data_IF_463605262692
#
_entry.id   IF_463605262692
#
_cell.length_a   1.000
_cell.length_b   1.000
_cell.length_c   1.000
_cell.angle_alpha   90.00
_cell.angle_beta   90.00
_cell.angle_gamma   90.00
#
_symmetry.space_group_name_H-M   'P 1'
#
loop_
_entity.id
_entity.type
_entity.pdbx_description
1 polymer ?
#
# COMPACT_ATOMS: atom_id res chain seq x y z
N UNK A 1 -18.04 -1.39 -8.27
CA UNK A 1 -17.24 -0.44 -7.54
C UNK A 1 -15.98 -0.63 -7.83
N UNK A 2 -15.45 -2.37 -7.23
CA UNK A 2 -13.76 -3.02 -7.13
C UNK A 2 -13.69 -2.94 -8.07
N UNK A 3 -14.43 -3.93 -9.16
CA UNK A 3 -14.16 -3.97 -10.68
C UNK A 3 -13.18 -2.38 -11.42
N UNK A 4 -14.16 -1.63 -11.12
CA UNK A 4 -14.06 -0.43 -11.97
C UNK A 4 -12.64 0.72 -11.52
N UNK A 5 -12.80 0.46 -10.05
CA UNK A 5 -11.69 0.68 -9.74
C UNK A 5 -10.12 -0.08 -10.05
N UNK A 6 -10.12 -1.46 -9.93
CA UNK A 6 -9.16 -2.25 -10.71
C UNK A 6 -9.07 -2.06 -11.97
N UNK A 7 -9.93 -1.64 -12.64
CA UNK A 7 -9.75 -1.19 -14.20
C UNK A 7 -9.04 0.04 -14.04
N UNK A 8 -9.72 1.07 -13.51
CA UNK A 8 -8.63 2.33 -13.47
C UNK A 8 -7.44 2.11 -13.25
N UNK A 9 -6.80 1.50 -12.05
CA UNK A 9 -5.75 1.36 -11.48
C UNK A 9 -4.70 0.40 -12.29
N UNK A 10 -5.33 -0.22 -13.99
CA UNK A 10 -4.81 -1.30 -14.64
C UNK A 10 -4.22 -0.17 -15.47
N UNK A 11 -5.25 0.99 -15.85
CA UNK A 11 -4.90 2.08 -16.90
C UNK A 11 -3.32 2.71 -16.34
N UNK A 12 -3.06 3.02 -15.21
CA UNK A 12 -2.52 3.43 -14.87
C UNK A 12 -1.11 3.27 -14.83
N UNK A 13 -0.06 4.47 -15.40
CA UNK A 13 1.35 3.81 -15.73
C UNK A 13 2.17 4.07 -14.66
N UNK A 14 2.24 4.54 -13.68
CA UNK A 14 2.64 4.66 -12.31
C UNK A 14 1.72 5.92 -11.35
N UNK A 15 1.98 6.08 -10.34
CA UNK A 15 1.48 6.71 -9.44
C UNK A 15 2.81 7.51 -8.01
N UNK A 16 2.21 7.85 -7.43
CA UNK A 16 3.27 8.34 -6.36
C UNK A 16 2.18 9.23 -5.42
N UNK A 17 2.35 9.15 -4.00
CA UNK A 17 1.23 9.28 -2.60
C UNK A 17 2.53 9.53 -1.46
N UNK A 18 2.16 10.44 -0.45
CA UNK A 18 2.98 10.31 1.12
C UNK A 18 2.03 9.47 1.54
N UNK A 19 2.46 8.41 2.15
CA UNK A 19 1.69 6.79 2.73
C UNK A 19 2.06 7.55 4.14
N UNK A 20 1.10 6.99 4.95
CA UNK A 20 0.99 7.27 6.33
C UNK A 20 0.47 5.91 7.03
N UNK A 21 0.84 4.64 8.00
CA UNK A 21 0.70 4.08 8.62
C UNK A 21 0.43 4.20 9.46
N UNK A 22 -0.46 3.49 10.41
CA UNK A 22 -0.75 3.59 11.49
C UNK A 22 -1.11 2.20 12.45
N UNK A 23 0.14 1.37 12.95
CA UNK A 23 -0.30 -0.03 13.77
C UNK A 23 -1.42 -0.14 14.80
N UNK A 24 -1.86 -0.80 15.28
CA UNK A 24 -2.64 -1.08 16.59
C UNK A 24 -2.33 -0.64 17.69
N UNK A 25 -0.65 -0.84 17.88
CA UNK A 25 -0.14 -0.58 18.95
C UNK A 25 0.81 0.71 18.67
N UNK A 26 0.19 1.85 17.78
CA UNK A 26 0.08 2.76 17.96
C UNK A 26 1.11 3.63 16.77
N UNK A 27 2.52 2.31 16.44
CA UNK A 27 3.55 2.16 15.81
C UNK A 27 2.80 3.11 14.48
N UNK A 28 3.50 4.53 14.10
CA UNK A 28 3.60 4.96 13.35
C UNK A 28 4.24 5.03 12.14
N UNK A 29 4.40 4.91 10.94
CA UNK A 29 5.03 5.02 9.71
C UNK A 29 4.88 6.02 8.68
N UNK A 30 5.95 7.06 8.48
CA UNK A 30 5.36 7.79 6.95
C UNK A 30 6.42 7.34 6.29
N UNK A 31 6.10 7.31 4.67
CA UNK A 31 7.01 7.59 3.79
C UNK A 31 6.00 8.12 2.23
N UNK A 32 7.21 8.28 1.41
CA UNK A 32 6.93 8.77 -0.18
C UNK A 32 7.19 7.47 -0.53
N UNK A 33 5.97 7.12 -1.42
CA UNK A 33 5.86 6.16 -2.15
C UNK A 33 5.55 6.36 -3.42
N UNK A 34 6.15 5.23 -4.63
CA UNK A 34 6.35 5.27 -5.84
C UNK A 34 5.90 4.55 -6.51
N UNK A 35 5.05 3.96 -7.48
CA UNK A 35 5.14 2.90 -8.14
C UNK A 35 5.10 2.92 -9.55
N UNK A 36 5.73 2.57 -10.41
CA UNK A 36 5.71 2.35 -12.02
C UNK A 36 5.05 1.00 -12.27
N UNK A 37 4.46 0.65 -13.46
CA UNK A 37 4.55 -0.67 -14.10
C UNK A 37 6.03 -1.10 -14.88
N UNK A 38 6.65 -2.32 -14.69
CA UNK A 38 5.27 -3.76 -14.32
C UNK A 38 5.49 -3.55 -12.65
N UNK A 39 5.71 -2.86 -12.01
CA UNK A 39 5.92 -3.45 -10.36
C UNK A 39 7.10 -2.94 -9.87
N UNK A 40 7.88 -1.60 -10.20
CA UNK A 40 8.69 -1.05 -9.43
C UNK A 40 8.06 -0.69 -8.56
N UNK A 41 8.69 -0.14 -7.63
CA UNK A 41 7.87 0.16 -6.19
C UNK A 41 9.31 0.85 -5.77
N UNK A 42 9.09 2.35 -5.22
CA UNK A 42 10.17 2.83 -4.36
C UNK A 42 9.37 3.68 -2.92
N UNK A 43 9.99 3.56 -1.96
CA UNK A 43 9.59 4.33 -0.62
C UNK A 43 11.08 4.97 -0.22
N UNK A 44 10.58 6.07 0.46
CA UNK A 44 11.47 6.85 0.54
C UNK A 44 10.57 7.21 2.12
N UNK A 45 11.75 6.78 3.31
CA UNK A 45 11.43 6.92 4.41
C UNK A 45 11.20 8.53 5.48
N UNK A 46 10.05 8.68 5.92
CA UNK A 46 10.23 10.01 6.42
C UNK A 46 9.88 10.02 7.80
N UNK A 47 9.54 8.58 8.28
CA UNK A 47 9.44 7.86 9.76
C UNK A 47 9.43 6.76 9.97
N UNK A 48 9.72 5.85 11.21
CA UNK A 48 11.05 6.22 11.69
C UNK A 48 12.60 6.52 11.36
N UNK A 49 12.77 5.24 10.54
CA UNK A 49 14.05 5.29 9.74
C UNK A 49 14.15 6.85 8.56
N UNK A 50 14.16 7.86 9.35
CA UNK A 50 14.42 8.98 8.26
C UNK A 50 15.80 8.74 6.98
N UNK A 51 15.27 9.07 6.05
CA UNK A 51 16.38 9.04 5.31
C UNK A 51 16.69 7.60 4.62
N UNK A 52 16.35 6.54 5.19
CA UNK A 52 16.00 5.40 4.58
C UNK A 52 15.49 5.57 2.84
N UNK A 53 16.11 5.08 2.39
CA UNK A 53 14.97 4.69 1.00
C UNK A 53 15.39 3.09 0.28
N UNK A 54 14.60 3.06 0.09
CA UNK A 54 14.17 1.27 -0.80
C UNK A 54 13.62 1.57 -2.44
N UNK A 55 14.16 0.51 -2.98
CA UNK A 55 13.47 0.54 -4.86
C UNK A 55 13.65 -1.10 -4.73
N UNK A 56 12.21 -1.46 -4.95
CA UNK A 56 12.18 -2.72 -5.83
C UNK A 56 12.48 -2.87 -6.82
N UNK A 57 13.16 -3.95 -7.71
CA UNK A 57 13.21 -3.94 -9.20
C UNK A 57 12.50 -5.47 -9.67
N UNK A 58 11.57 -5.01 -10.37
CA UNK A 58 10.57 -6.21 -10.45
C UNK A 58 11.15 -7.38 -11.55
N UNK A 59 12.05 -7.11 -12.39
CA UNK A 59 12.92 -7.74 -13.21
C UNK A 59 13.99 -8.62 -12.99
N UNK A 60 14.39 -8.20 -12.03
CA UNK A 60 15.39 -9.30 -11.08
C UNK A 60 14.75 -9.79 -9.71
N UNK A 61 13.70 -9.37 -9.39
CA UNK A 61 13.20 -9.50 -7.74
C UNK A 61 14.01 -9.21 -6.61
N UNK A 62 14.56 -8.36 -6.63
CA UNK A 62 15.86 -7.93 -6.11
C UNK A 62 15.40 -6.39 -5.48
N UNK A 63 15.33 -6.15 -4.16
CA UNK A 63 15.44 -5.01 -3.11
C UNK A 63 16.51 -4.44 -3.28
N UNK A 64 16.79 -3.20 -3.73
CA UNK A 64 17.68 -2.37 -2.83
C UNK A 64 17.77 -1.24 -1.42
N UNK A 65 18.35 -1.43 -0.68
CA UNK A 65 18.49 -0.95 0.78
C UNK A 65 19.25 0.33 0.81
N UNK A 66 18.94 1.97 0.84
CA UNK A 66 20.03 2.62 1.35
C UNK A 66 19.67 3.02 2.91
N UNK A 67 19.99 2.74 3.98
CA UNK A 67 20.09 2.90 4.94
C UNK A 67 19.76 4.38 5.21
N UNK A 68 20.96 5.20 4.82
CA UNK A 68 21.29 7.13 5.13
C UNK A 68 20.80 7.45 3.82
N UNK A 69 20.18 6.65 2.75
CA UNK A 69 20.09 7.92 1.35
C UNK A 69 20.73 7.27 0.25
N UNK A 70 19.74 7.65 -0.75
CA UNK A 70 20.68 7.28 -1.80
C UNK A 70 21.73 7.79 -2.17
N UNK A 71 23.04 6.84 -2.69
CA UNK A 71 24.43 7.27 -3.07
C UNK A 71 25.64 7.04 -1.80
N UNK A 72 24.58 6.72 -0.39
CA UNK A 72 25.49 6.70 0.56
C UNK A 72 25.45 5.37 1.08
N UNK A 73 26.65 4.45 1.42
CA UNK A 73 27.04 3.33 1.91
C UNK A 73 26.65 3.60 3.28
N UNK A 74 26.50 2.24 3.53
CA UNK A 74 26.53 0.88 2.63
C UNK A 74 25.21 0.65 1.97
N UNK A 75 25.03 -0.02 0.95
CA UNK A 75 23.93 -0.32 0.15
C UNK A 75 23.90 -1.71 0.01
N UNK A 76 22.48 -2.27 0.04
CA UNK A 76 22.30 -3.71 1.01
C UNK A 76 21.23 -4.20 -0.14
N UNK A 77 21.88 -5.32 -0.72
CA UNK A 77 21.06 -5.94 -2.01
C UNK A 77 20.16 -6.87 -1.11
N UNK A 78 18.82 -7.06 -0.97
CA UNK A 78 17.68 -8.19 -0.14
C UNK A 78 17.10 -8.87 -1.33
N UNK A 79 16.51 -10.36 -1.03
CA UNK A 79 15.75 -10.72 -1.53
C UNK A 79 14.54 -9.90 -1.14
N UNK A 80 12.91 -9.59 -1.88
CA UNK A 80 12.02 -9.37 -1.35
C UNK A 80 11.35 -9.86 -0.05
N UNK A 81 11.64 -11.35 0.12
CA UNK A 81 11.31 -12.38 1.25
C UNK A 81 11.95 -12.17 2.04
N UNK A 82 12.85 -11.27 2.07
CA UNK A 82 14.12 -11.20 3.77
C UNK A 82 13.09 -10.44 4.40
N UNK A 83 13.24 -11.20 5.90
CA UNK A 83 13.01 -10.57 6.59
C UNK A 83 12.88 -9.25 7.53
N UNK A 84 13.74 -8.53 6.83
CA UNK A 84 14.32 -7.22 7.35
C UNK A 84 13.15 -6.22 6.49
N UNK A 85 12.73 -6.58 5.24
CA UNK A 85 11.78 -6.17 5.04
C UNK A 85 10.69 -6.46 5.03
N UNK A 86 9.90 -7.46 5.78
CA UNK A 86 8.70 -7.43 6.51
C UNK A 86 8.92 -6.10 7.34
N UNK A 87 7.22 -5.52 7.26
CA UNK A 87 7.31 -5.23 9.05
C UNK A 87 7.11 -6.10 9.66
N UNK A 88 6.49 -5.79 11.03
CA UNK A 88 6.25 -6.16 12.02
C UNK A 88 4.77 -7.32 11.74
N UNK A 89 3.88 -6.96 10.63
CA UNK A 89 3.00 -7.66 10.72
C UNK A 89 2.71 -8.64 8.99
N UNK A 90 4.22 -8.57 8.47
CA UNK A 90 4.78 -9.74 7.44
C UNK A 90 4.26 -9.07 5.52
N UNK A 91 3.69 -7.49 6.12
CA UNK A 91 3.76 -6.78 4.73
C UNK A 91 5.06 -7.25 3.96
N UNK A 92 4.76 -7.22 2.41
CA UNK A 92 5.82 -7.39 1.73
C UNK A 92 5.88 -6.49 0.87
N UNK A 93 7.06 -5.88 0.66
CA UNK A 93 7.53 -4.43 -0.54
C UNK A 93 7.06 -4.80 -1.56
N UNK A 94 7.06 -6.10 -2.45
CA UNK A 94 6.37 -6.77 -3.77
C UNK A 94 5.26 -6.80 -3.55
N UNK A 95 4.36 -6.76 -2.54
CA UNK A 95 2.85 -6.28 -2.71
C UNK A 95 1.89 -5.45 -1.90
N UNK A 96 3.02 -4.45 -1.72
CA UNK A 96 2.45 -2.74 -0.92
C UNK A 96 1.71 -2.28 -1.82
N UNK A 97 1.48 -2.26 -3.06
CA UNK A 97 1.37 -1.49 -4.17
C UNK A 97 -0.69 -1.52 -3.85
N UNK A 98 -1.17 -0.46 -4.69
CA UNK A 98 -2.79 -0.29 -4.79
C UNK A 98 -3.19 -1.69 -5.51
N UNK A 99 -2.77 -2.16 -6.63
CA UNK A 99 -3.00 -3.32 -6.99
C UNK A 99 -3.19 -4.36 -6.34
N UNK A 100 -2.43 -4.98 -5.18
CA UNK A 100 -2.01 -5.75 -4.11
C UNK A 100 -3.34 -5.59 -3.54
N UNK A 101 -3.67 -4.37 -3.23
CA UNK A 101 -4.58 -4.36 -2.35
C UNK A 101 -6.10 -4.87 -2.73
N UNK A 102 -6.36 -3.90 -4.49
CA UNK A 102 -7.61 -4.45 -4.82
C UNK A 102 -7.60 -5.55 -4.86
N UNK A 103 -6.46 -6.49 -5.10
CA UNK A 103 -6.61 -8.07 -5.36
C UNK A 103 -6.93 -8.53 -3.81
N UNK A 104 -6.46 -8.06 -2.81
CA UNK A 104 -7.30 -8.62 -1.34
C UNK A 104 -8.48 -8.48 -1.13
N UNK A 105 -9.22 -7.02 -1.17
CA UNK A 105 -10.34 -6.76 -1.85
C UNK A 105 -11.37 -7.49 -2.32
N UNK A 106 -10.73 -8.07 -3.97
CA UNK A 106 -11.42 -8.91 -4.65
C UNK A 106 -11.43 -10.28 -3.96
N UNK A 107 -10.55 -10.83 -3.76
CA UNK A 107 -10.69 -11.92 -2.59
C UNK A 107 -11.30 -12.30 -1.71
N UNK A 108 -11.15 -11.19 -0.84
CA UNK A 108 -12.32 -11.41 0.49
C UNK A 108 -13.82 -10.77 -0.13
N UNK A 109 -14.13 -10.05 -1.16
CA UNK A 109 -15.39 -10.12 -1.56
C UNK A 109 -15.85 -11.41 -1.90
N UNK A 110 -14.92 -12.30 -2.41
CA UNK A 110 -15.72 -13.64 -3.15
C UNK A 110 -15.99 -14.36 -1.95
N UNK A 111 -17.56 -14.38 -2.04
CA UNK A 111 -18.53 -15.35 -0.62
C UNK A 111 -18.60 -14.16 0.51
N UNK A 112 -18.26 -13.00 0.55
CA UNK A 112 -18.20 -12.26 1.24
C UNK A 112 -19.64 -11.05 1.24
N UNK A 113 -19.02 -9.97 1.75
CA UNK A 113 -20.10 -9.28 1.40
C UNK A 113 -19.48 -7.39 1.54
N UNK A 114 -20.00 -6.57 0.55
CA UNK A 114 -19.46 -5.05 0.72
C UNK A 114 -20.62 -4.38 1.00
N UNK A 115 -20.79 -3.48 2.19
CA UNK A 115 -21.57 -2.31 2.42
C UNK A 115 -21.10 -1.00 2.12
N UNK A 116 -21.68 -0.06 2.20
CA UNK A 116 -21.64 1.22 2.44
C UNK A 116 -21.25 1.38 3.70
N UNK A 117 -20.26 2.38 4.18
CA UNK A 117 -19.96 2.88 5.74
C UNK A 117 -21.00 3.28 6.17
N UNK A 118 -21.78 3.27 7.54
CA UNK A 118 -22.20 3.99 7.86
C UNK A 118 -21.78 5.56 8.55
N UNK A 119 -23.09 6.10 9.21
CA UNK A 119 -22.37 7.37 9.68
C UNK A 119 -21.26 7.74 10.41
N UNK A 120 -21.18 6.74 11.50
CA UNK A 120 -20.27 6.66 12.50
C UNK A 120 -18.85 6.31 11.68
N UNK A 121 -18.67 6.40 10.50
CA UNK A 121 -17.14 6.08 9.56
C UNK A 121 -16.48 7.84 9.53
N UNK A 122 -15.68 7.94 9.35
CA UNK A 122 -14.69 9.47 9.19
C UNK A 122 -15.59 9.63 7.84
N UNK A 123 -15.59 10.86 7.53
CA UNK A 123 -16.75 11.55 6.68
C UNK A 123 -14.73 11.89 5.88
N UNK A 124 -14.38 11.92 4.40
CA UNK A 124 -13.02 12.04 4.28
C UNK A 124 -13.72 13.19 2.96
N UNK A 125 -13.62 13.99 2.73
CA UNK A 125 -14.11 15.09 1.26
C UNK A 125 -13.45 14.63 0.18
N UNK A 126 -14.21 14.28 -0.47
CA UNK A 126 -14.29 13.73 -2.40
C UNK A 126 -14.23 12.23 -2.44
N UNK A 127 -14.77 11.92 -0.92
CA UNK A 127 -14.52 10.42 -1.17
C UNK A 127 -15.61 9.36 -0.27
N UNK A 128 -15.60 8.09 -0.57
CA UNK A 128 -17.23 7.81 -0.23
C UNK A 128 -16.47 6.15 0.39
N UNK A 129 -17.18 5.61 1.29
CA UNK A 129 -16.45 4.44 2.46
C UNK A 129 -16.89 3.42 1.58
N UNK A 130 -16.47 2.08 1.89
CA UNK A 130 -17.04 0.63 2.14
C UNK A 130 -16.70 -0.17 2.96
N UNK A 131 -17.17 -1.06 3.60
CA UNK A 131 -16.78 -1.95 4.11
C UNK A 131 -16.88 -3.06 3.83
N UNK A 132 -15.50 -4.55 3.74
CA UNK A 132 -15.60 -5.13 3.02
C UNK A 132 -15.48 -6.47 3.95
N UNK A 133 -16.48 -7.26 4.23
CA UNK A 133 -16.39 -8.53 4.95
C UNK A 133 -16.27 -10.11 4.39
N UNK A 134 -14.86 -10.79 4.59
CA UNK A 134 -14.92 -11.93 4.57
C UNK A 134 -15.98 -13.27 4.75
N UNK A 135 -16.49 -13.89 3.73
CA UNK A 135 -17.02 -15.12 4.34
C UNK A 135 -16.59 -15.72 5.96
N UNK A 136 -17.31 -16.19 6.66
CA UNK A 136 -16.97 -16.81 7.78
C UNK A 136 -16.26 -17.65 7.44
N UNK A 137 -14.93 -17.06 8.23
CA UNK A 137 -13.63 -18.41 8.85
C UNK A 137 -12.57 -17.74 7.19
N UNK A 138 -12.76 -17.10 6.45
CA UNK A 138 -12.08 -16.54 5.37
C UNK A 138 -11.34 -14.84 6.46
N UNK A 139 -10.15 -15.10 5.70
CA UNK A 139 -9.47 -14.03 6.03
C UNK A 139 -7.83 -13.93 4.82
N UNK A 140 -7.59 -13.00 4.64
CA UNK A 140 -6.25 -12.58 3.94
C UNK A 140 -5.34 -12.86 4.72
N UNK A 141 -4.08 -13.19 5.04
CA UNK A 141 -3.41 -13.05 6.48
C UNK A 141 -4.58 -13.20 7.84
N UNK A 142 -3.91 -12.19 8.74
CA UNK A 142 -4.68 -11.72 9.73
C UNK A 142 -5.91 -10.98 9.46
N UNK A 143 -6.40 -10.32 8.42
CA UNK A 143 -6.97 -9.47 7.89
C UNK A 143 -8.74 -10.09 7.21
N UNK A 144 -9.20 -10.69 8.11
CA UNK A 144 -10.68 -10.69 7.93
C UNK A 144 -11.60 -9.65 7.32
N UNK A 145 -11.55 -8.50 7.09
CA UNK A 145 -12.58 -7.40 6.90
C UNK A 145 -12.06 -5.90 7.11
N UNK A 146 -11.82 -5.29 5.60
CA UNK A 146 -11.56 -3.92 5.44
C UNK A 146 -12.63 -2.73 5.36
N UNK A 147 -12.25 -1.22 5.89
CA UNK A 147 -12.92 -0.25 5.50
C UNK A 147 -11.96 0.42 4.54
N UNK A 148 -12.66 0.61 3.40
CA UNK A 148 -11.63 1.70 2.20
C UNK A 148 -12.26 3.10 2.09
N UNK A 149 -11.78 4.00 1.84
CA UNK A 149 -12.43 5.08 1.38
C UNK A 149 -11.43 5.21 0.18
N UNK A 150 -12.51 5.51 -1.35
CA UNK A 150 -12.18 5.44 -2.35
C UNK A 150 -12.34 6.89 -3.14
N UNK A 151 -11.72 7.59 -3.37
CA UNK A 151 -11.75 8.87 -4.24
C UNK A 151 -13.02 9.11 -5.33
N UNK A 152 -13.94 9.41 -5.02
CA UNK A 152 -14.90 9.62 -5.69
C UNK A 152 -14.32 9.75 -7.39
N UNK A 153 -13.72 10.72 -7.99
CA UNK A 153 -13.58 11.21 -9.71
C UNK A 153 -12.87 10.04 -9.76
N UNK A 154 -12.30 9.39 -9.00
CA UNK A 154 -11.03 8.25 -9.39
C UNK A 154 -10.99 7.01 -9.14
N UNK A 155 -11.80 6.86 -8.21
CA UNK A 155 -11.79 5.13 -7.70
C UNK A 155 -10.37 4.69 -6.94
N UNK A 156 -9.30 5.79 -6.66
CA UNK A 156 -7.78 5.31 -5.97
C UNK A 156 -8.48 5.35 -4.40
N UNK A 157 -7.94 4.50 -3.87
CA UNK A 157 -7.65 4.15 -1.98
C UNK A 157 -6.96 5.32 -1.63
N UNK A 158 -7.72 6.03 -0.97
CA UNK A 158 -7.29 7.13 -0.13
C UNK A 158 -6.62 6.73 1.00
N UNK A 159 -7.61 6.04 2.09
CA UNK A 159 -7.61 5.48 3.56
C UNK A 159 -8.22 4.14 3.40
N UNK A 160 -6.99 3.24 4.24
CA UNK A 160 -7.41 1.49 4.70
C UNK A 160 -7.73 1.23 5.76
N UNK A 161 -8.65 0.63 6.50
CA UNK A 161 -8.32 0.59 7.48
C UNK A 161 -8.53 -1.10 7.54
N UNK A 162 -7.96 -1.44 8.44
CA UNK A 162 -7.92 -3.35 8.36
C UNK A 162 -8.24 -3.98 9.82
N UNK A 163 -8.60 -5.16 9.69
CA UNK A 163 -9.44 -5.69 11.17
C UNK A 163 -8.95 -7.25 10.84
N UNK A 164 -8.95 -7.47 12.22
CA UNK A 164 -8.94 -9.41 12.25
C UNK A 164 -10.25 -9.84 12.05
N UNK A 165 -9.83 -11.29 12.31
CA UNK A 165 -11.34 -11.90 12.27
C UNK A 165 -12.44 -11.77 13.67
N UNK A 166 -11.67 -11.22 15.09
CA UNK A 166 -12.21 -10.59 16.12
C UNK A 166 -12.76 -9.37 15.63
N UNK A 167 -12.64 -8.68 14.97
CA UNK A 167 -12.72 -7.31 14.57
C UNK A 167 -11.81 -5.85 15.43
N UNK A 168 -10.64 -6.86 15.51
CA UNK A 168 -9.46 -5.81 16.20
C UNK A 168 -8.98 -5.46 15.56
N UNK A 169 -8.83 -3.73 14.89
CA UNK A 169 -8.01 -3.07 14.61
C UNK A 169 -6.20 -3.61 14.02
N UNK A 170 -6.27 -4.06 12.73
CA UNK A 170 -5.14 -4.44 12.53
C UNK A 170 -4.10 -3.19 12.24
N UNK A 171 -5.01 -2.31 10.87
CA UNK A 171 -3.31 -1.22 10.97
C UNK A 171 -4.34 -0.17 9.97
N UNK A 172 -4.13 1.01 10.35
CA UNK A 172 -4.91 2.07 9.10
C UNK A 172 -3.79 2.99 8.10
N UNK A 173 -4.23 3.07 6.98
CA UNK A 173 -3.06 3.42 6.16
C UNK A 173 -4.36 4.68 5.17
N UNK A 174 -3.47 5.88 5.33
CA UNK A 174 -3.73 6.77 3.99
C UNK A 174 -2.57 6.83 3.15
N UNK A 175 -3.11 7.43 2.15
CA UNK A 175 -2.82 7.46 0.85
C UNK A 175 -2.87 9.32 0.25
N UNK A 176 -1.99 10.31 1.30
CA UNK A 176 -2.20 11.73 0.95
C UNK A 176 -1.32 12.30 -0.59
N UNK A 177 -1.41 13.17 -1.15
CA UNK A 177 -0.75 13.97 -1.84
C UNK A 177 -0.72 13.10 -3.36
N UNK A 178 -1.75 12.48 -3.56
CA UNK A 178 -2.09 11.08 -4.65
C UNK A 178 -1.91 12.15 -5.81
N UNK A 179 -0.17 11.55 -6.94
CA UNK A 179 -0.10 12.02 -7.93
C UNK A 179 -0.45 10.60 -9.06
N UNK A 180 -1.02 10.85 -10.48
CA UNK A 180 -1.62 9.81 -10.91
C UNK A 180 -0.78 10.06 -11.90
N UNK A 181 -0.62 8.98 -12.88
CA UNK A 181 -0.14 8.75 -14.28
C UNK A 181 1.27 9.97 -13.87
N UNK A 182 2.54 9.35 -13.43
CA UNK A 182 3.75 9.84 -12.93
C UNK A 182 4.35 9.39 -14.01
N UNK A 183 5.03 9.85 -15.05
CA UNK A 183 6.33 9.48 -15.83
C UNK A 183 7.46 9.62 -15.26
N UNK A 184 8.05 8.35 -14.41
CA UNK A 184 9.28 8.61 -13.35
C UNK A 184 10.30 7.91 -14.71
N UNK A 185 11.44 8.80 -14.41
CA UNK A 185 12.79 8.73 -15.36
C UNK A 185 13.12 7.32 -14.30
N UNK A 186 13.97 6.48 -15.42
CA UNK A 186 14.67 5.15 -15.09
C UNK A 186 15.65 5.53 -13.80
N UNK A 187 16.02 6.66 -13.99
CA UNK A 187 17.05 7.27 -12.60
C UNK A 187 16.83 7.04 -11.32
N UNK A 188 15.57 7.04 -11.13
CA UNK A 188 14.48 7.87 -10.30
C UNK A 188 14.20 6.06 -9.42
N UNK A 189 14.07 5.09 -10.08
CA UNK A 189 14.43 3.30 -9.68
C UNK A 189 15.93 2.97 -9.53
N UNK A 190 16.73 3.23 -10.20
CA UNK A 190 17.89 3.00 -10.33
C UNK A 190 19.06 4.36 -10.36
N UNK A 191 18.78 4.56 -8.35
CA UNK A 191 19.56 5.10 -8.37
C UNK A 191 21.27 4.96 -7.96
N UNK A 192 22.29 5.35 -8.17
CA UNK A 192 23.48 4.99 -8.08
C UNK A 192 24.39 4.00 -8.84
N UNK A 193 23.62 3.75 -10.77
CA UNK A 193 24.17 2.81 -11.28
C UNK A 193 25.10 3.41 -12.24
#
# INVERSE_FOLDING_TARGET
MLDAAEARYAALSGYAATVVSVAADGERRSLRYAFRRPGWVRMDFLGPHVGAVLVFDPTVRRVRLWPFGVDRKPVLELSPDNPLLRDRRGHRIDRSDVGALLEHLQALRHGGRVVELDASAPVLPGAFGVEIVGAAGRSIGEVARYRVWFERATLFPVRVESYDARGAPVEAVTLDQVERDVAFPDAFFRPGR
#
